data_IF_729585321391
#
_entry.id   IF_729585321391
#
_cell.length_a   1.000
_cell.length_b   1.000
_cell.length_c   1.000
_cell.angle_alpha   90.00
_cell.angle_beta   90.00
_cell.angle_gamma   90.00
#
_symmetry.space_group_name_H-M   'P 1'
#
loop_
_entity.id
_entity.type
_entity.pdbx_description
1 polymer ?
#
# COMPACT_ATOMS: atom_id res chain seq x y z
N UNK A 1 51.45 -1.02 -84.93
CA UNK A 1 51.36 -2.05 -83.42
C UNK A 1 51.49 -0.46 -82.53
N UNK A 2 51.01 -0.44 -81.38
CA UNK A 2 50.20 0.63 -80.40
C UNK A 2 48.90 1.57 -80.64
N UNK A 3 47.82 0.77 -81.00
CA UNK A 3 46.55 1.24 -80.19
C UNK A 3 45.53 0.62 -79.83
N UNK A 4 46.08 -0.14 -78.53
CA UNK A 4 45.26 -1.20 -78.48
C UNK A 4 44.94 -2.11 -77.00
N UNK A 5 45.01 -0.50 -76.21
CA UNK A 5 45.49 -0.95 -74.18
C UNK A 5 44.73 0.26 -73.24
N UNK A 6 43.90 0.82 -73.78
CA UNK A 6 42.88 2.56 -73.20
C UNK A 6 41.70 1.66 -72.86
N UNK A 7 40.60 0.85 -73.56
CA UNK A 7 38.95 1.00 -73.38
C UNK A 7 38.63 -0.14 -72.47
N UNK A 8 40.07 -1.17 -71.92
CA UNK A 8 39.30 -1.99 -70.55
C UNK A 8 39.43 -1.50 -69.39
N UNK A 9 40.07 -0.33 -68.81
CA UNK A 9 40.68 -0.39 -67.42
C UNK A 9 39.33 0.74 -66.48
N UNK A 10 38.68 1.90 -68.17
CA UNK A 10 37.67 2.80 -67.40
C UNK A 10 36.53 2.16 -67.25
N UNK A 11 35.71 0.81 -67.93
CA UNK A 11 34.58 0.38 -67.26
C UNK A 11 34.28 -0.40 -66.08
N UNK A 12 35.52 -0.44 -65.33
CA UNK A 12 35.51 -1.32 -64.11
C UNK A 12 35.74 -0.49 -62.83
N UNK A 13 36.36 1.07 -63.13
CA UNK A 13 35.93 2.09 -62.28
C UNK A 13 34.71 2.82 -62.23
N UNK A 14 33.75 2.91 -62.78
CA UNK A 14 32.33 3.36 -63.58
C UNK A 14 31.43 2.40 -62.19
N UNK A 15 31.78 1.33 -61.87
CA UNK A 15 30.67 -0.30 -61.38
C UNK A 15 30.61 0.26 -59.83
N UNK A 16 31.93 1.11 -59.16
CA UNK A 16 31.75 1.23 -57.80
C UNK A 16 31.61 2.33 -57.20
N UNK A 17 30.78 3.04 -57.64
CA UNK A 17 29.79 3.99 -57.18
C UNK A 17 28.24 4.14 -57.47
N UNK A 18 27.75 2.83 -57.45
CA UNK A 18 26.30 2.80 -57.33
C UNK A 18 25.39 1.54 -56.35
N UNK A 19 26.29 1.90 -54.94
CA UNK A 19 25.97 0.97 -53.94
C UNK A 19 25.99 2.14 -52.85
N UNK A 20 24.70 3.34 -53.42
CA UNK A 20 24.06 3.67 -52.23
C UNK A 20 23.85 3.38 -51.20
N UNK A 21 24.22 2.53 -50.14
CA UNK A 21 23.86 2.26 -49.04
C UNK A 21 22.67 3.07 -48.77
N UNK A 22 21.18 2.72 -48.70
CA UNK A 22 20.35 2.86 -47.57
C UNK A 22 20.96 2.64 -46.33
N UNK A 23 21.71 3.39 -45.86
CA UNK A 23 21.85 3.17 -43.95
C UNK A 23 20.52 3.34 -43.20
N UNK A 24 19.88 2.34 -43.11
CA UNK A 24 18.56 2.30 -42.69
C UNK A 24 19.06 2.94 -41.40
N UNK A 25 17.73 4.52 -41.31
CA UNK A 25 17.83 5.22 -39.91
C UNK A 25 17.14 4.39 -39.33
N UNK A 26 17.51 3.61 -38.44
CA UNK A 26 17.06 3.17 -37.13
C UNK A 26 16.47 4.27 -36.89
N UNK A 27 15.28 4.67 -36.23
CA UNK A 27 14.20 5.08 -35.47
C UNK A 27 15.20 5.32 -34.25
N UNK A 28 15.51 7.06 -34.34
CA UNK A 28 16.08 7.04 -32.98
C UNK A 28 14.60 7.07 -31.84
N UNK A 29 14.85 5.89 -31.29
CA UNK A 29 14.11 5.50 -29.90
C UNK A 29 15.06 6.49 -29.07
N UNK A 30 15.14 7.94 -28.70
CA UNK A 30 14.83 8.57 -27.41
C UNK A 30 14.16 7.78 -26.54
N UNK A 31 14.91 7.02 -26.18
CA UNK A 31 14.76 6.61 -24.47
C UNK A 31 14.74 7.65 -23.70
N UNK A 32 13.85 8.33 -23.06
CA UNK A 32 13.07 8.98 -22.18
C UNK A 32 13.74 8.35 -20.94
N UNK A 33 15.02 8.77 -20.19
CA UNK A 33 15.36 7.90 -19.07
C UNK A 33 15.09 8.80 -18.22
N UNK A 34 13.86 8.04 -17.08
CA UNK A 34 13.55 8.24 -16.13
C UNK A 34 13.97 7.95 -15.14
N UNK A 35 14.58 9.01 -13.73
CA UNK A 35 15.08 8.09 -12.47
C UNK A 35 13.58 8.00 -11.62
N UNK A 36 13.56 7.34 -11.19
CA UNK A 36 12.34 6.41 -9.97
C UNK A 36 12.94 6.76 -8.66
N UNK A 37 12.16 7.33 -7.77
CA UNK A 37 12.54 6.68 -6.17
C UNK A 37 10.81 6.18 -5.72
N UNK A 38 11.10 4.93 -5.09
CA UNK A 38 10.19 4.38 -4.46
C UNK A 38 10.39 3.97 -3.38
N UNK A 39 9.12 3.82 -2.53
CA UNK A 39 9.28 3.73 -0.76
C UNK A 39 8.50 3.02 -0.59
N UNK A 40 8.41 1.67 -0.04
CA UNK A 40 6.69 1.20 0.72
C UNK A 40 7.46 0.99 1.65
N UNK A 41 6.37 0.60 3.00
CA UNK A 41 6.64 0.80 4.03
C UNK A 41 4.87 0.11 4.69
N UNK A 42 5.26 -0.91 5.41
CA UNK A 42 3.63 -1.54 6.14
C UNK A 42 4.32 -1.22 7.75
N UNK A 43 2.99 -0.52 8.49
CA UNK A 43 2.67 -0.88 10.03
C UNK A 43 1.70 -1.72 10.71
N UNK A 44 1.81 -2.06 11.08
CA UNK A 44 0.95 -2.87 11.89
C UNK A 44 0.69 -2.54 12.92
N UNK A 45 -0.45 -2.38 13.50
CA UNK A 45 -0.84 -2.22 15.16
C UNK A 45 -1.37 -3.04 15.72
N UNK A 46 -1.17 -3.11 17.10
CA UNK A 46 -1.71 -4.31 17.79
C UNK A 46 -1.88 -3.44 18.98
N UNK A 47 -3.38 -3.18 19.45
CA UNK A 47 -3.96 -2.33 20.45
C UNK A 47 -3.47 -0.65 20.65
N UNK A 48 -2.97 -0.33 19.36
CA UNK A 48 -2.03 0.78 19.38
C UNK A 48 -3.08 1.77 19.64
N UNK A 49 -2.59 3.05 20.82
CA UNK A 49 -2.99 4.35 20.95
C UNK A 49 -1.83 5.63 20.46
N UNK A 50 -1.09 5.25 20.51
CA UNK A 50 -0.09 6.16 19.96
C UNK A 50 0.17 7.07 19.23
N UNK A 51 0.70 7.95 18.65
CA UNK A 51 0.73 9.49 17.82
C UNK A 51 2.02 8.61 17.10
N UNK A 52 1.84 7.86 15.66
CA UNK A 52 3.32 8.14 15.24
C UNK A 52 3.29 8.51 13.85
N UNK A 53 4.44 9.36 13.75
CA UNK A 53 4.49 10.01 11.88
C UNK A 53 5.46 9.58 11.21
N UNK A 54 5.44 9.54 9.61
CA UNK A 54 6.47 8.92 8.82
C UNK A 54 7.09 9.95 8.20
N UNK A 55 8.21 10.36 8.12
CA UNK A 55 9.36 11.56 7.11
C UNK A 55 9.17 11.13 6.02
N UNK A 56 8.83 11.47 4.93
CA UNK A 56 9.45 11.13 3.44
C UNK A 56 9.45 12.62 3.12
N UNK A 57 11.53 12.28 2.10
CA UNK A 57 12.65 12.89 2.04
C UNK A 57 11.94 13.22 0.19
N UNK A 58 11.35 14.55 0.02
CA UNK A 58 11.04 14.96 -1.45
C UNK A 58 12.16 15.81 -1.87
N UNK A 59 13.65 15.56 -2.37
CA UNK A 59 14.52 16.29 -2.71
C UNK A 59 15.18 16.60 -3.87
N UNK A 60 13.97 16.18 -4.95
CA UNK A 60 14.27 16.06 -6.29
C UNK A 60 13.26 17.39 -6.70
N UNK A 61 13.68 18.26 -8.05
CA UNK A 61 13.03 19.50 -8.55
C UNK A 61 12.70 18.68 -9.62
N UNK A 62 11.39 19.73 -10.46
CA UNK A 62 10.94 18.70 -11.59
C UNK A 62 10.79 17.70 -11.77
N UNK A 63 10.08 16.79 -10.94
CA UNK A 63 9.39 15.60 -10.18
C UNK A 63 8.13 15.67 -10.07
N UNK A 64 8.08 14.28 -10.11
CA UNK A 64 5.94 14.12 -9.92
C UNK A 64 6.54 13.00 -8.71
N UNK A 65 5.76 13.50 -7.72
CA UNK A 65 5.51 13.04 -6.61
C UNK A 65 3.90 12.18 -6.30
N UNK A 66 4.19 10.95 -6.33
CA UNK A 66 3.07 10.48 -6.14
C UNK A 66 3.07 9.30 -4.38
N UNK A 67 1.78 9.28 -3.99
CA UNK A 67 1.93 8.76 -2.57
C UNK A 67 0.39 8.18 -2.55
N UNK A 68 -0.26 6.62 -2.10
CA UNK A 68 -0.68 6.10 -1.97
C UNK A 68 -0.70 5.38 -0.38
N UNK A 69 -2.02 5.77 0.46
CA UNK A 69 -1.68 5.17 1.69
C UNK A 69 -3.02 4.64 1.75
N UNK A 70 -2.60 2.73 2.10
CA UNK A 70 -4.13 2.80 2.39
C UNK A 70 -4.07 1.82 4.18
N UNK A 71 -5.18 1.23 4.83
CA UNK A 71 -5.19 0.95 5.99
C UNK A 71 -6.32 -0.45 5.82
N UNK A 72 -6.36 -0.99 6.41
CA UNK A 72 -7.46 -1.91 6.91
C UNK A 72 -7.39 -1.84 9.24
N UNK A 73 -8.55 -1.59 9.64
CA UNK A 73 -9.12 -2.01 11.12
C UNK A 73 -9.73 -2.55 11.20
N UNK A 74 -9.97 -3.55 11.85
CA UNK A 74 -10.34 -4.48 12.64
C UNK A 74 -10.81 -4.53 14.12
N UNK A 75 -10.19 -3.52 14.96
CA UNK A 75 -10.63 -2.92 16.47
C UNK A 75 -10.43 -1.72 15.98
N UNK A 76 -11.06 -0.80 16.93
CA UNK A 76 -10.79 0.63 17.20
C UNK A 76 -11.04 1.73 15.82
N UNK A 77 -10.22 2.84 16.21
CA UNK A 77 -10.54 4.01 15.13
C UNK A 77 -9.07 4.23 14.80
N UNK A 78 -8.74 4.47 13.40
CA UNK A 78 -7.28 5.14 12.86
C UNK A 78 -7.91 6.21 12.09
N UNK A 79 -6.91 7.40 12.60
CA UNK A 79 -6.99 8.86 11.71
C UNK A 79 -5.65 8.70 11.04
N UNK A 80 -5.59 9.18 9.47
CA UNK A 80 -4.53 8.87 8.71
C UNK A 80 -4.20 10.57 8.06
N UNK A 81 -3.47 11.07 7.79
CA UNK A 81 -3.55 12.93 7.36
C UNK A 81 -1.96 12.96 7.14
N UNK A 82 -2.18 13.88 5.85
CA UNK A 82 -0.63 13.51 5.06
C UNK A 82 -0.46 15.26 4.85
N UNK A 83 0.53 15.49 5.14
CA UNK A 83 0.95 17.23 5.38
C UNK A 83 2.49 17.39 4.09
N UNK A 84 2.03 18.58 3.48
CA UNK A 84 3.63 19.21 3.33
C UNK A 84 4.69 19.95 3.83
N UNK A 85 5.49 20.43 3.24
CA UNK A 85 6.33 20.76 4.13
C UNK A 85 6.13 21.96 4.59
N UNK A 86 4.75 23.15 4.51
CA UNK A 86 4.73 24.05 4.88
C UNK A 86 3.14 23.77 5.48
N UNK A 87 3.43 22.70 6.42
CA UNK A 87 2.08 22.02 6.90
C UNK A 87 0.90 22.15 6.63
N UNK A 88 0.85 22.39 5.27
CA UNK A 88 -0.98 22.55 4.78
C UNK A 88 -0.90 20.65 4.17
N UNK A 89 -2.52 20.35 4.76
CA UNK A 89 -2.71 18.90 5.00
C UNK A 89 -3.16 19.13 3.17
N UNK A 90 -2.28 17.92 2.69
CA UNK A 90 -3.05 17.68 1.18
C UNK A 90 -3.55 16.29 0.94
N UNK A 91 -3.86 15.51 2.61
CA UNK A 91 -4.76 14.03 2.13
C UNK A 91 -5.44 13.51 3.66
N UNK A 92 -6.38 13.16 3.47
CA UNK A 92 -6.39 12.64 4.92
C UNK A 92 -7.76 11.44 4.62
N UNK A 93 -7.70 10.55 5.57
CA UNK A 93 -9.23 9.83 5.80
C UNK A 93 -8.99 9.17 7.37
N UNK A 94 -10.31 9.08 7.80
CA UNK A 94 -10.81 7.91 9.03
C UNK A 94 -11.26 6.77 9.09
N UNK A 95 -10.97 5.78 9.46
CA UNK A 95 -11.56 4.65 9.16
C UNK A 95 -11.52 4.13 11.12
N UNK A 96 -12.81 3.35 11.30
CA UNK A 96 -13.38 2.97 12.85
C UNK A 96 -13.92 1.69 12.59
N UNK A 97 -13.94 0.59 13.48
CA UNK A 97 -14.61 -0.38 13.22
C UNK A 97 -16.00 0.03 14.34
N UNK A 98 -17.44 -0.29 13.73
CA UNK A 98 -18.79 -0.19 14.20
C UNK A 98 -18.72 -1.22 15.60
N UNK A 99 -18.04 -2.88 15.76
CA UNK A 99 -18.04 -3.54 16.55
C UNK A 99 -16.83 -3.01 17.51
N UNK A 100 -17.65 -2.93 18.46
CA UNK A 100 -16.87 -2.51 19.78
C UNK A 100 -16.34 -3.84 20.61
N UNK A 101 -15.88 -4.74 19.69
CA UNK A 101 -15.21 -5.63 20.44
C UNK A 101 -14.53 -5.78 21.72
N UNK A 102 -15.03 -5.03 22.75
CA UNK A 102 -14.79 -5.63 24.32
C UNK A 102 -15.22 -6.40 24.91
N UNK A 103 -14.30 -7.17 24.28
CA UNK A 103 -14.36 -8.48 25.50
C UNK A 103 -14.08 -8.35 26.70
N UNK A 104 -14.76 -7.10 27.53
CA UNK A 104 -14.67 -7.23 28.66
C UNK A 104 -15.46 -7.88 29.03
N UNK A 105 -14.52 -9.31 29.69
CA UNK A 105 -15.26 -10.51 31.01
C UNK A 105 -16.37 -10.44 31.17
N UNK A 106 -16.79 -11.54 31.14
CA UNK A 106 -18.21 -11.96 31.39
C UNK A 106 -17.97 -11.71 33.19
N UNK A 107 -18.68 -11.05 33.96
CA UNK A 107 -18.60 -10.78 35.42
C UNK A 107 -18.64 -11.85 35.96
N UNK A 108 -17.77 -12.80 36.19
CA UNK A 108 -18.06 -14.18 37.17
C UNK A 108 -19.05 -13.80 38.49
N UNK A 109 -19.39 -12.80 38.69
CA UNK A 109 -20.22 -12.53 40.05
C UNK A 109 -21.56 -13.21 39.53
N UNK A 110 -22.65 -13.26 38.42
CA UNK A 110 -23.88 -13.53 38.10
C UNK A 110 -24.23 -14.46 38.19
N UNK A 111 -23.14 -15.76 37.63
CA UNK A 111 -23.49 -17.11 38.04
C UNK A 111 -23.90 -17.70 39.48
N UNK A 112 -23.31 -17.06 40.56
CA UNK A 112 -23.39 -18.30 41.49
C UNK A 112 -24.56 -17.74 42.27
N UNK A 113 -25.19 -16.69 41.72
CA UNK A 113 -26.78 -16.09 42.41
C UNK A 113 -27.86 -17.17 41.81
N UNK A 114 -27.90 -17.71 40.87
CA UNK A 114 -28.83 -18.68 40.31
C UNK A 114 -28.68 -19.72 40.81
N UNK A 115 -27.36 -20.51 41.23
CA UNK A 115 -27.10 -21.97 41.34
C UNK A 115 -27.61 -22.16 42.69
N UNK A 116 -27.48 -21.37 44.03
CA UNK A 116 -28.09 -22.08 45.21
C UNK A 116 -29.54 -21.22 45.74
N UNK A 117 -30.60 -21.29 44.70
CA UNK A 117 -31.77 -21.29 45.50
C UNK A 117 -32.30 -22.21 46.03
N UNK A 118 -32.63 -22.49 47.30
CA UNK A 118 -32.75 -23.25 48.32
C UNK A 118 -34.23 -24.01 48.03
N UNK A 119 -33.99 -25.40 48.22
CA UNK A 119 -35.23 -26.36 48.75
C UNK A 119 -34.48 -27.85 48.58
N UNK A 120 -34.76 -28.89 48.86
CA UNK A 120 -34.26 -30.16 49.62
C UNK A 120 -34.57 -31.09 48.54
N UNK A 121 -34.36 -32.21 48.64
CA UNK A 121 -34.49 -33.60 47.16
C UNK A 121 -35.58 -34.66 47.64
N UNK A 122 -36.07 -35.00 46.02
CA UNK A 122 -36.82 -35.63 46.02
C UNK A 122 -35.70 -36.97 44.90
N UNK A 123 -35.71 -38.25 45.43
CA UNK A 123 -34.90 -39.12 44.61
C UNK A 123 -35.75 -39.29 42.99
N UNK A 124 -34.27 -39.45 42.01
CA UNK A 124 -34.63 -39.85 40.77
C UNK A 124 -33.41 -40.37 40.05
N UNK A 125 -32.87 -41.58 40.12
CA UNK A 125 -31.99 -42.39 39.36
C UNK A 125 -31.92 -42.09 38.05
N UNK A 126 -30.52 -42.14 37.19
CA UNK A 126 -29.91 -41.34 35.96
C UNK A 126 -30.35 -41.48 34.56
N UNK A 127 -30.92 -40.60 34.12
CA UNK A 127 -31.04 -40.57 32.27
C UNK A 127 -29.98 -39.80 31.83
N UNK A 128 -28.74 -41.08 31.30
CA UNK A 128 -28.05 -40.89 30.45
C UNK A 128 -28.20 -40.16 29.34
N UNK A 129 -27.84 -39.01 29.13
CA UNK A 129 -27.96 -38.52 28.25
C UNK A 129 -26.40 -37.76 27.48
N UNK A 130 -25.71 -38.65 26.26
CA UNK A 130 -24.74 -38.29 25.59
C UNK A 130 -24.60 -36.89 25.26
N UNK A 131 -23.58 -36.17 25.56
CA UNK A 131 -22.73 -35.21 24.72
C UNK A 131 -23.53 -34.44 23.70
N UNK A 132 -24.42 -33.53 24.41
CA UNK A 132 -24.51 -32.47 23.98
C UNK A 132 -23.07 -31.37 23.61
N UNK A 133 -22.22 -31.74 22.51
CA UNK A 133 -21.09 -30.31 22.69
C UNK A 133 -21.44 -29.41 21.99
N UNK A 134 -22.16 -28.29 22.90
CA UNK A 134 -22.46 -27.21 22.76
C UNK A 134 -20.83 -26.33 22.25
N UNK A 135 -20.24 -26.59 21.44
CA UNK A 135 -19.19 -25.95 20.93
C UNK A 135 -20.03 -24.83 20.46
N UNK A 136 -20.53 -23.83 20.81
CA UNK A 136 -21.15 -22.79 20.25
C UNK A 136 -19.70 -21.95 19.56
N UNK A 137 -19.76 -22.20 18.44
CA UNK A 137 -18.74 -21.58 17.14
C UNK A 137 -19.41 -19.67 17.21
N UNK A 138 -19.07 -19.43 18.14
CA UNK A 138 -19.26 -17.69 17.81
C UNK A 138 -18.39 -17.59 16.84
N UNK A 139 -18.68 -17.30 15.43
CA UNK A 139 -18.34 -16.77 14.90
C UNK A 139 -18.40 -15.34 15.01
N UNK A 140 -17.61 -15.41 15.70
CA UNK A 140 -16.63 -13.41 15.80
C UNK A 140 -16.40 -13.36 14.55
N UNK A 141 -17.82 -12.26 13.50
CA UNK A 141 -17.03 -11.74 12.42
C UNK A 141 -16.31 -10.91 12.60
N UNK A 142 -14.71 -11.08 12.08
CA UNK A 142 -13.41 -10.33 12.35
C UNK A 142 -14.41 -9.13 11.01
N UNK A 143 -14.62 -8.16 11.86
CA UNK A 143 -14.86 -6.88 10.66
C UNK A 143 -14.09 -6.14 10.20
N UNK A 144 -13.55 -6.19 8.81
CA UNK A 144 -12.04 -5.33 8.68
C UNK A 144 -12.60 -4.06 7.65
N UNK A 145 -12.85 -3.04 8.24
CA UNK A 145 -12.98 -1.51 7.58
C UNK A 145 -11.71 -1.25 6.98
N UNK A 146 -11.39 -0.60 5.96
CA UNK A 146 -10.30 -0.42 4.92
C UNK A 146 -10.62 1.07 4.76
N UNK A 147 -9.15 2.04 4.39
CA UNK A 147 -9.45 3.77 4.10
C UNK A 147 -8.44 3.88 3.49
N UNK A 148 -8.27 4.48 2.51
CA UNK A 148 -7.43 4.86 1.20
C UNK A 148 -7.36 6.32 1.01
N UNK A 149 -6.07 6.56 1.07
CA UNK A 149 -5.82 8.33 0.48
C UNK A 149 -4.72 8.13 -0.65
N UNK A 150 -4.75 8.62 -1.75
CA UNK A 150 -4.00 9.27 -2.89
C UNK A 150 -4.02 10.38 -3.67
N UNK A 151 -2.77 10.63 -4.04
CA UNK A 151 -2.44 12.08 -4.66
C UNK A 151 -1.35 11.70 -5.61
N UNK A 152 -1.48 12.39 -6.86
CA UNK A 152 -0.32 12.55 -7.96
C UNK A 152 0.50 14.13 -7.36
N UNK A 153 1.49 14.85 -7.40
CA UNK A 153 1.57 16.03 -7.26
C UNK A 153 2.96 16.25 -8.81
N UNK A 154 2.49 17.28 -9.38
CA UNK A 154 3.59 18.00 -10.09
C UNK A 154 4.61 18.78 -9.58
N UNK A 155 5.60 18.85 -10.11
CA UNK A 155 6.54 19.55 -9.12
C UNK A 155 5.96 19.91 -7.29
N UNK A 156 6.22 18.84 -6.52
CA UNK A 156 6.27 18.78 -5.44
C UNK A 156 7.17 19.90 -4.66
N UNK A 157 6.35 20.51 -3.23
CA UNK A 157 7.20 21.12 -2.92
C UNK A 157 8.68 20.27 -2.22
N UNK A 158 9.82 20.91 -2.33
CA UNK A 158 10.90 20.34 -1.52
C UNK A 158 10.79 20.33 -0.08
N UNK A 159 11.74 19.03 0.30
CA UNK A 159 11.99 19.12 1.99
C UNK A 159 10.92 17.75 2.24
N UNK A 160 10.60 17.99 3.97
CA UNK A 160 10.03 16.57 4.47
C UNK A 160 8.33 17.18 4.74
N UNK A 161 8.21 15.99 3.98
CA UNK A 161 6.84 15.56 3.74
C UNK A 161 6.06 14.51 5.01
N UNK A 162 5.11 15.13 5.90
CA UNK A 162 4.73 14.40 7.12
C UNK A 162 3.37 13.34 6.70
N UNK A 163 3.44 12.39 7.18
CA UNK A 163 2.19 11.70 7.07
C UNK A 163 2.03 11.13 8.87
N UNK A 164 0.62 11.73 9.26
CA UNK A 164 0.93 11.29 10.50
C UNK A 164 -0.48 10.46 10.72
N UNK A 165 -0.15 9.35 11.69
CA UNK A 165 -1.15 8.03 11.84
C UNK A 165 -1.50 8.28 13.29
N UNK A 166 -2.61 8.51 13.43
CA UNK A 166 -3.25 8.24 15.19
C UNK A 166 -4.44 7.12 15.31
N UNK A 167 -4.11 6.06 15.63
CA UNK A 167 -4.67 4.28 16.19
C UNK A 167 -5.35 4.88 17.37
N UNK A 168 -6.79 4.90 18.10
CA UNK A 168 -7.49 4.92 19.25
C UNK A 168 -7.80 3.17 19.24
N UNK A 169 -7.15 2.55 20.40
CA UNK A 169 -6.95 1.21 20.47
C UNK A 169 -7.36 0.21 18.86
N UNK A 170 -6.60 1.05 18.21
CA UNK A 170 -6.99 -0.11 17.07
C UNK A 170 -5.69 -0.88 16.99
N UNK A 171 -6.40 -1.62 16.21
CA UNK A 171 -5.71 -3.47 15.74
C UNK A 171 -5.67 -3.11 14.10
N UNK A 172 -4.82 -3.70 13.33
CA UNK A 172 -4.99 -3.42 11.71
C UNK A 172 -3.21 -2.93 11.11
N UNK A 173 -3.41 -2.30 9.85
CA UNK A 173 -2.34 -1.98 9.69
C UNK A 173 -2.43 -0.48 8.54
N UNK A 174 -1.32 -0.26 7.94
CA UNK A 174 -1.27 0.84 6.90
C UNK A 174 -0.15 0.62 5.96
N UNK A 175 -0.37 0.45 4.65
CA UNK A 175 0.40 0.13 3.73
C UNK A 175 1.18 1.67 3.17
N UNK A 176 2.03 2.07 3.20
CA UNK A 176 2.73 3.38 2.65
C UNK A 176 3.32 3.34 0.96
N UNK A 177 2.64 3.56 -0.09
CA UNK A 177 3.34 3.60 -1.04
C UNK A 177 3.73 4.80 -1.46
N UNK A 178 5.27 5.36 -1.87
CA UNK A 178 5.37 6.60 -2.61
C UNK A 178 6.46 6.50 -3.82
N UNK A 179 6.28 7.18 -4.56
CA UNK A 179 7.06 7.29 -5.60
C UNK A 179 6.99 9.09 -5.94
N UNK A 180 8.70 8.67 -6.17
CA UNK A 180 9.22 9.84 -7.22
C UNK A 180 10.47 9.95 -8.30
N UNK A 181 9.03 10.25 -9.55
CA UNK A 181 9.71 10.49 -10.99
C UNK A 181 10.29 11.62 -11.47
N UNK A 182 11.69 11.54 -11.91
CA UNK A 182 12.27 12.67 -12.63
C UNK A 182 11.84 12.68 -14.16
N UNK A 183 11.05 13.46 -14.50
CA UNK A 183 10.94 14.20 -15.92
C UNK A 183 11.83 14.15 -16.59
N UNK A 184 12.82 13.48 -17.87
CA UNK A 184 13.29 13.70 -18.54
C UNK A 184 13.10 14.93 -19.10
N UNK A 185 14.08 15.82 -19.09
CA UNK A 185 13.56 17.17 -20.68
C UNK A 185 13.98 16.53 -22.07
#
# INVERSE_FOLDING_TARGET
MKKLILASTFLVITMLFITHLKAQTVPDFTIKEETRFLMQRTIEFSNASEKEELTIKVNMQNCMFDFEIKSAVNNGKLDVEVYDPAGKKQGSFSVGCQINTQSNDMDKTTINDFIYGKTKPKKMQPINKKNIDNSTQKNELDEFVSGTTSKSIKNPMLGDWVIKFTPTNANGYIIINTRQILSSK
#
